data_IF_034410739965
#
_entry.id   IF_034410739965
#
_cell.length_a   1.000
_cell.length_b   1.000
_cell.length_c   1.000
_cell.angle_alpha   90.00
_cell.angle_beta   90.00
_cell.angle_gamma   90.00
#
_symmetry.space_group_name_H-M   'P 1'
#
loop_
_entity.id
_entity.type
_entity.pdbx_description
1 polymer ?
#
# COMPACT_ATOMS: atom_id res chain seq x y z
N UNK A 1 -11.20 -10.95 2.91
CA UNK A 1 -11.76 -9.52 2.36
C UNK A 1 -12.19 -9.50 1.03
N UNK A 2 -13.74 -8.88 0.01
CA UNK A 2 -13.77 -8.86 -1.16
C UNK A 2 -13.21 -7.93 -1.95
N UNK A 3 -12.50 -8.19 -2.88
CA UNK A 3 -11.51 -7.62 -3.83
C UNK A 3 -12.49 -6.10 -4.64
N UNK A 4 -11.87 -5.78 -4.45
CA UNK A 4 -12.41 -3.91 -4.99
C UNK A 4 -11.68 -3.62 -6.53
N UNK A 5 -12.75 -3.70 -7.12
CA UNK A 5 -12.06 -3.44 -8.99
C UNK A 5 -12.30 -2.11 -9.34
N UNK A 6 -11.23 -1.41 -9.79
CA UNK A 6 -11.68 -0.54 -10.09
C UNK A 6 -11.07 -0.17 -11.75
N UNK A 7 -12.08 0.37 -12.90
CA UNK A 7 -11.91 0.43 -13.92
C UNK A 7 -11.37 1.60 -14.71
N UNK A 8 -10.71 2.34 -15.28
CA UNK A 8 -10.33 3.06 -15.60
C UNK A 8 -10.01 3.21 -17.75
N UNK A 9 -10.77 3.65 -18.58
CA UNK A 9 -10.90 3.60 -20.04
C UNK A 9 -10.77 4.93 -20.12
N UNK A 10 -10.09 4.45 -21.35
CA UNK A 10 -10.15 5.58 -22.31
C UNK A 10 -10.22 4.94 -23.92
N UNK A 11 -11.32 5.74 -24.07
CA UNK A 11 -12.06 4.73 -25.33
C UNK A 11 -12.42 5.80 -26.69
N UNK A 12 -12.18 5.58 -28.03
CA UNK A 12 -12.52 6.62 -29.21
C UNK A 12 -14.57 6.65 -29.03
N UNK A 13 -15.28 5.97 -28.85
CA UNK A 13 -16.44 5.76 -29.08
C UNK A 13 -17.33 6.93 -27.81
N UNK A 14 -18.28 7.16 -28.00
CA UNK A 14 -19.30 8.16 -26.76
C UNK A 14 -19.92 7.12 -25.89
N UNK A 15 -19.70 7.33 -25.35
CA UNK A 15 -20.91 6.53 -24.31
C UNK A 15 -22.19 7.00 -24.07
N UNK A 16 -23.17 6.69 -25.21
CA UNK A 16 -24.56 6.90 -24.66
C UNK A 16 -25.21 6.08 -23.78
N UNK A 17 -25.57 6.52 -22.61
CA UNK A 17 -26.48 6.08 -21.13
C UNK A 17 -27.59 5.25 -21.76
N UNK A 18 -27.19 3.67 -22.35
CA UNK A 18 -28.12 2.84 -22.54
C UNK A 18 -27.41 1.60 -22.23
N UNK A 19 -28.48 0.14 -21.90
CA UNK A 19 -27.50 -0.76 -21.36
C UNK A 19 -26.53 -1.69 -22.31
N UNK A 20 -26.93 -1.37 -23.40
CA UNK A 20 -25.77 -2.21 -24.44
C UNK A 20 -24.42 -1.83 -25.11
N UNK A 21 -24.49 -0.56 -24.11
CA UNK A 21 -23.14 0.43 -24.36
C UNK A 21 -21.58 0.13 -22.63
N UNK A 22 -22.49 -0.60 -21.84
CA UNK A 22 -21.52 -1.06 -20.79
C UNK A 22 -20.41 -2.21 -21.03
N UNK A 23 -19.34 -1.76 -20.12
CA UNK A 23 -18.16 -3.37 -20.36
C UNK A 23 -18.86 -4.30 -19.32
N UNK A 24 -18.91 -5.40 -19.79
CA UNK A 24 -19.12 -6.89 -19.32
C UNK A 24 -17.82 -7.39 -18.79
N UNK A 25 -18.26 -7.60 -17.68
CA UNK A 25 -17.22 -8.77 -16.85
C UNK A 25 -17.62 -10.02 -16.84
N UNK A 26 -17.20 -10.86 -16.97
CA UNK A 26 -18.19 -12.50 -17.27
C UNK A 26 -16.88 -13.04 -16.27
N UNK A 27 -17.46 -13.66 -15.29
CA UNK A 27 -16.86 -14.33 -14.47
C UNK A 27 -17.44 -15.45 -13.28
N UNK A 28 -17.42 -15.48 -12.10
CA UNK A 28 -18.91 -16.26 -10.99
C UNK A 28 -19.87 -15.48 -11.26
N UNK A 29 -20.10 -14.31 -11.56
CA UNK A 29 -21.40 -13.30 -11.94
C UNK A 29 -21.47 -12.41 -13.01
N UNK A 30 -22.21 -12.44 -13.86
CA UNK A 30 -22.39 -11.34 -14.99
C UNK A 30 -23.08 -10.02 -14.48
N UNK A 31 -22.20 -9.03 -14.47
CA UNK A 31 -22.59 -7.50 -13.98
C UNK A 31 -22.03 -6.36 -14.73
N UNK A 32 -23.10 -5.66 -15.50
CA UNK A 32 -22.63 -4.66 -16.41
C UNK A 32 -22.29 -3.91 -15.45
N UNK A 33 -20.89 -2.63 -15.99
CA UNK A 33 -20.01 -1.92 -15.22
C UNK A 33 -20.99 -0.49 -16.04
N UNK A 34 -20.77 0.22 -15.67
CA UNK A 34 -21.38 1.38 -16.12
C UNK A 34 -20.47 2.70 -15.08
N UNK A 35 -19.68 3.59 -15.84
CA UNK A 35 -19.48 4.52 -16.00
C UNK A 35 -20.04 5.50 -15.41
N UNK A 36 -19.88 5.83 -13.92
CA UNK A 36 -20.57 6.87 -13.55
C UNK A 36 -20.24 8.26 -13.27
N UNK A 37 -18.83 8.37 -14.11
CA UNK A 37 -18.04 9.90 -14.07
C UNK A 37 -17.54 9.51 -15.42
N UNK A 38 -17.91 10.50 -16.35
CA UNK A 38 -17.14 10.77 -17.96
C UNK A 38 -16.95 12.27 -17.88
N UNK A 39 -15.61 12.41 -18.30
CA UNK A 39 -15.33 13.80 -18.46
C UNK A 39 -15.92 13.95 -20.35
N UNK A 40 -16.63 14.92 -20.64
CA UNK A 40 -17.26 15.48 -21.66
C UNK A 40 -16.56 15.87 -22.88
N UNK A 41 -16.19 15.25 -24.09
CA UNK A 41 -16.85 14.51 -24.65
C UNK A 41 -16.75 13.08 -24.03
N UNK A 42 -17.47 12.26 -23.64
CA UNK A 42 -17.44 10.73 -23.04
C UNK A 42 -16.81 10.27 -23.38
N UNK A 43 -15.11 10.02 -23.98
CA UNK A 43 -14.49 9.02 -24.60
C UNK A 43 -13.21 8.99 -23.49
N UNK A 44 -13.60 9.66 -22.52
CA UNK A 44 -12.33 9.04 -20.96
C UNK A 44 -13.52 9.44 -19.96
N UNK A 45 -13.33 8.02 -19.35
CA UNK A 45 -13.98 7.93 -17.89
C UNK A 45 -13.50 6.81 -16.90
N UNK A 46 -13.94 7.07 -15.42
CA UNK A 46 -13.71 6.18 -14.52
C UNK A 46 -15.06 5.80 -14.09
N UNK A 47 -14.90 4.22 -13.40
CA UNK A 47 -15.94 3.55 -13.04
C UNK A 47 -15.80 3.44 -11.70
N UNK A 48 -16.28 3.95 -10.73
CA UNK A 48 -16.22 4.13 -9.29
C UNK A 48 -16.33 1.83 -8.72
N UNK A 49 -15.27 2.14 -7.38
CA UNK A 49 -14.90 1.13 -7.43
C UNK A 49 -15.92 0.09 -7.03
N UNK A 50 -16.06 -0.93 -7.59
CA UNK A 50 -17.10 -1.79 -7.08
C UNK A 50 -16.48 -3.18 -6.70
N UNK A 51 -17.14 -3.90 -5.48
CA UNK A 51 -16.84 -5.15 -5.02
C UNK A 51 -17.15 -6.34 -5.82
N UNK A 52 -16.24 -6.85 -5.92
CA UNK A 52 -15.98 -8.41 -6.96
C UNK A 52 -15.96 -9.65 -5.65
N UNK A 53 -16.53 -10.92 -6.26
CA UNK A 53 -16.21 -11.96 -5.69
C UNK A 53 -14.90 -12.29 -5.99
N UNK A 54 -13.60 -12.88 -5.37
CA UNK A 54 -12.97 -13.49 -6.13
C UNK A 54 -12.91 -14.38 -6.91
N UNK A 55 -12.01 -14.41 -8.09
CA UNK A 55 -12.09 -15.26 -9.74
C UNK A 55 -11.10 -14.66 -10.86
N UNK A 56 -11.68 -15.94 -11.69
CA UNK A 56 -10.87 -15.05 -12.78
C UNK A 56 -12.09 -14.03 -13.65
N UNK A 57 -11.74 -13.35 -13.90
CA UNK A 57 -13.06 -12.34 -14.86
C UNK A 57 -12.42 -12.04 -16.22
N UNK A 58 -13.07 -12.02 -17.20
CA UNK A 58 -13.29 -11.80 -18.71
C UNK A 58 -13.69 -10.35 -19.20
N UNK A 59 -12.63 -9.63 -19.33
CA UNK A 59 -13.42 -8.26 -19.80
C UNK A 59 -13.98 -8.19 -21.28
N UNK A 60 -14.97 -8.15 -21.72
CA UNK A 60 -15.60 -7.69 -23.23
C UNK A 60 -15.76 -6.14 -23.53
N UNK A 61 -15.38 -5.41 -24.73
CA UNK A 61 -15.96 -4.50 -25.07
C UNK A 61 -17.06 -4.39 -25.65
N UNK A 62 -17.85 -2.69 -25.18
CA UNK A 62 -18.72 -2.69 -26.12
C UNK A 62 -18.55 -2.54 -27.35
N UNK A 63 -19.44 -3.08 -28.55
CA UNK A 63 -19.21 -3.09 -30.12
C UNK A 63 -20.33 -2.14 -30.33
N UNK A 64 -19.77 -0.93 -31.23
CA UNK A 64 -20.54 0.31 -31.99
C UNK A 64 -22.20 0.59 -31.57
N UNK A 65 -22.82 0.25 -30.50
CA UNK A 65 -23.91 0.21 -29.59
C UNK A 65 -25.04 -0.38 -30.37
N UNK A 66 -24.77 -1.92 -30.31
CA UNK A 66 -25.37 -2.88 -30.58
C UNK A 66 -25.03 -4.19 -30.03
N UNK A 67 -24.23 -4.17 -29.23
CA UNK A 67 -23.42 -5.43 -28.43
C UNK A 67 -22.43 -5.95 -27.60
N UNK A 68 -21.99 -6.51 -27.38
CA UNK A 68 -19.94 -6.94 -27.04
C UNK A 68 -19.09 -7.29 -28.06
N UNK A 69 -17.76 -7.43 -27.97
CA UNK A 69 -17.34 -8.07 -29.02
C UNK A 69 -17.24 -9.43 -28.17
N UNK A 70 -16.87 -10.34 -29.16
CA UNK A 70 -17.23 -12.09 -29.39
C UNK A 70 -15.74 -12.60 -28.43
N UNK A 71 -14.89 -11.63 -28.68
CA UNK A 71 -13.30 -12.02 -28.05
C UNK A 71 -13.05 -11.06 -26.68
N UNK A 72 -12.43 -11.69 -25.90
CA UNK A 72 -11.99 -10.82 -24.48
C UNK A 72 -10.95 -10.41 -25.05
N UNK A 73 -10.63 -9.02 -24.33
CA UNK A 73 -9.70 -8.39 -24.67
C UNK A 73 -8.52 -9.19 -23.55
N UNK A 74 -8.89 -9.48 -22.35
CA UNK A 74 -7.88 -9.98 -21.65
C UNK A 74 -8.71 -10.34 -20.12
N UNK A 75 -8.44 -11.11 -19.73
CA UNK A 75 -8.10 -11.96 -18.18
C UNK A 75 -7.82 -10.81 -16.99
N UNK A 76 -8.69 -11.23 -15.76
CA UNK A 76 -8.03 -10.37 -15.03
C UNK A 76 -8.10 -11.49 -13.63
N UNK A 77 -7.87 -11.78 -12.85
CA UNK A 77 -7.34 -12.72 -11.66
C UNK A 77 -7.66 -11.58 -10.54
N UNK A 78 -8.51 -11.93 -9.91
CA UNK A 78 -8.96 -11.10 -8.67
C UNK A 78 -9.10 -11.87 -7.63
N UNK A 79 -8.13 -11.61 -6.45
CA UNK A 79 -7.28 -12.61 -5.56
C UNK A 79 -8.36 -11.70 -4.16
N UNK A 80 -8.34 -12.29 -3.45
CA UNK A 80 -9.21 -12.10 -1.81
C UNK A 80 -8.39 -10.59 -1.45
N UNK A 81 -8.87 -9.88 -0.85
CA UNK A 81 -8.31 -8.36 -0.56
C UNK A 81 -7.13 -7.79 -1.43
N UNK A 82 -7.44 -8.01 -2.58
CA UNK A 82 -6.45 -6.81 -3.23
C UNK A 82 -7.68 -5.61 -3.88
N UNK A 83 -6.97 -5.10 -4.54
CA UNK A 83 -7.62 -3.70 -5.05
C UNK A 83 -6.97 -3.68 -6.44
N UNK A 84 -7.40 -3.50 -7.52
CA UNK A 84 -7.16 -3.85 -8.74
C UNK A 84 -7.61 -2.86 -9.71
N UNK A 85 -6.63 -1.90 -10.41
CA UNK A 85 -7.11 -0.79 -11.43
C UNK A 85 -7.06 -1.04 -12.99
N UNK A 86 -7.89 -1.65 -13.63
CA UNK A 86 -7.76 -2.11 -14.85
C UNK A 86 -7.78 -0.58 -15.43
N UNK A 87 -6.83 -0.58 -16.11
CA UNK A 87 -6.54 0.35 -17.30
C UNK A 87 -7.01 -0.31 -18.74
N UNK A 88 -8.41 0.64 -19.98
CA UNK A 88 -8.03 -0.18 -21.08
C UNK A 88 -8.19 1.15 -21.68
N UNK A 89 -7.42 1.11 -22.88
CA UNK A 89 -6.85 1.72 -23.86
C UNK A 89 -7.27 1.54 -25.26
N UNK A 90 -8.29 2.40 -26.12
CA UNK A 90 -9.17 1.79 -27.23
C UNK A 90 -8.79 2.96 -27.94
N UNK A 91 -8.06 2.81 -29.13
CA UNK A 91 -7.47 4.46 -30.22
C UNK A 91 -8.25 3.40 -31.58
N UNK A 92 -9.50 3.96 -32.43
CA UNK A 92 -9.43 3.59 -33.28
C UNK A 92 -8.73 3.86 -34.71
N UNK A 93 -8.35 5.12 -34.53
CA UNK A 93 -7.39 5.53 -35.31
C UNK A 93 -6.19 4.38 -35.55
N UNK A 94 -5.67 3.74 -34.90
CA UNK A 94 -4.26 2.88 -35.05
C UNK A 94 -4.29 1.94 -34.81
N UNK A 95 -6.06 1.25 -34.57
CA UNK A 95 -5.85 0.03 -34.05
C UNK A 95 -5.70 -0.81 -33.07
N UNK A 96 -5.26 0.70 -31.61
CA UNK A 96 -4.33 -0.37 -30.68
C UNK A 96 -5.40 -0.59 -29.52
N UNK A 97 -5.78 -1.84 -29.06
CA UNK A 97 -6.34 -2.21 -28.11
C UNK A 97 -5.32 -2.94 -27.09
N UNK A 98 -4.81 -2.21 -25.67
CA UNK A 98 -3.82 -2.29 -24.70
C UNK A 98 -4.95 -2.64 -23.48
N UNK A 99 -4.46 -3.30 -22.64
CA UNK A 99 -4.89 -3.28 -21.08
C UNK A 99 -4.09 -3.99 -20.45
N UNK A 100 -4.09 -2.51 -19.42
CA UNK A 100 -2.76 -2.88 -18.44
C UNK A 100 -3.68 -2.84 -17.00
N UNK A 101 -2.99 -3.60 -16.39
CA UNK A 101 -3.52 -4.16 -14.81
C UNK A 101 -2.42 -3.36 -14.26
N UNK A 102 -2.89 -2.04 -13.48
CA UNK A 102 -2.78 -1.85 -12.17
C UNK A 102 -2.81 -2.92 -10.81
N UNK A 103 -2.32 -3.64 -9.71
CA UNK A 103 -2.06 -3.54 -8.87
C UNK A 103 -1.73 -3.18 -7.59
N UNK A 104 -3.01 -2.54 -7.32
CA UNK A 104 -3.40 -1.14 -6.28
C UNK A 104 -3.13 -1.33 -5.18
N UNK A 105 -3.56 -2.36 -4.80
CA UNK A 105 -3.02 -3.22 -3.51
C UNK A 105 -2.98 -4.72 -3.36
N UNK A 106 -2.03 -4.79 -3.08
CA UNK A 106 -1.47 -6.62 -3.40
C UNK A 106 -2.44 -7.67 -2.31
N UNK A 107 -2.59 -8.59 -3.07
CA UNK A 107 -3.79 -9.29 -2.55
C UNK A 107 -3.35 -9.82 -0.96
N UNK A 108 -4.76 -10.20 0.03
CA UNK A 108 -4.11 -10.51 1.16
C UNK A 108 -3.28 -11.82 1.33
N UNK A 109 -1.86 -11.70 1.18
CA UNK A 109 -1.16 -12.67 1.41
C UNK A 109 -1.02 -13.64 2.99
N UNK A 110 -0.95 -12.91 4.15
CA UNK A 110 -0.90 -12.77 5.41
C UNK A 110 -2.13 -11.98 6.54
N UNK A 111 -2.78 -12.63 7.10
CA UNK A 111 -3.44 -12.36 8.25
C UNK A 111 -2.60 -10.66 9.14
N UNK A 112 -3.41 -9.64 8.66
CA UNK A 112 -3.26 -8.48 9.43
C UNK A 112 -2.62 -8.72 11.03
N UNK A 113 -3.20 -9.43 11.82
CA UNK A 113 -3.05 -9.92 13.00
C UNK A 113 -1.97 -10.60 13.28
N UNK A 114 -0.95 -10.40 12.34
CA UNK A 114 0.45 -11.27 12.18
C UNK A 114 1.49 -9.91 12.83
N UNK A 115 0.92 -8.46 12.83
CA UNK A 115 1.74 -7.75 13.25
C UNK A 115 1.36 -7.17 14.55
N UNK A 116 0.76 -7.84 15.15
CA UNK A 116 0.07 -7.50 16.57
C UNK A 116 1.47 -8.29 17.28
N UNK A 117 2.02 -9.41 17.39
CA UNK A 117 3.19 -9.59 17.97
C UNK A 117 3.77 -9.56 17.84
N UNK A 118 4.73 -8.67 16.69
CA UNK A 118 5.60 -7.80 16.34
C UNK A 118 5.40 -6.40 17.35
N UNK A 119 4.40 -5.85 17.26
CA UNK A 119 4.14 -4.48 17.71
C UNK A 119 4.35 -4.62 19.36
N UNK A 120 3.66 -5.67 19.75
CA UNK A 120 4.14 -6.05 21.61
C UNK A 120 4.96 -6.05 22.21
N UNK A 121 5.73 -6.67 21.37
CA UNK A 121 7.85 -7.07 21.14
C UNK A 121 8.54 -5.78 21.64
N UNK A 122 8.18 -5.17 20.17
CA UNK A 122 8.60 -3.86 19.76
C UNK A 122 8.56 -2.48 21.24
N UNK A 123 7.17 -2.58 21.54
CA UNK A 123 6.40 -1.82 22.46
C UNK A 123 6.36 -2.04 23.81
N UNK A 124 6.75 -3.10 24.12
CA UNK A 124 7.14 -3.95 25.73
C UNK A 124 9.05 -3.32 25.69
N UNK A 125 9.64 -3.63 24.86
CA UNK A 125 11.09 -3.46 24.54
C UNK A 125 11.20 -1.85 25.23
N UNK A 126 10.43 -1.05 24.41
CA UNK A 126 10.53 0.75 24.42
C UNK A 126 10.10 1.20 25.80
N UNK A 127 9.20 0.64 26.23
CA UNK A 127 8.26 0.55 27.50
C UNK A 127 9.74 0.36 28.74
N UNK A 128 10.45 -0.82 28.61
CA UNK A 128 10.94 -1.30 29.86
C UNK A 128 12.23 -0.44 29.51
N UNK A 129 12.95 -0.05 28.32
CA UNK A 129 14.48 0.76 28.06
C UNK A 129 13.98 1.86 28.80
N UNK A 130 12.88 2.55 27.75
CA UNK A 130 12.91 4.11 28.41
C UNK A 130 12.38 4.75 29.70
N UNK A 131 11.73 3.61 30.71
CA UNK A 131 11.35 4.39 32.04
C UNK A 131 12.60 3.71 32.80
N UNK A 132 13.28 2.61 32.36
CA UNK A 132 14.84 2.44 33.26
C UNK A 132 15.56 3.22 33.22
N UNK A 133 16.01 3.58 31.83
CA UNK A 133 16.85 5.06 31.66
C UNK A 133 16.26 6.04 32.24
N UNK A 134 15.01 6.52 32.18
CA UNK A 134 15.21 7.65 32.99
C UNK A 134 15.47 7.36 34.60
N UNK A 135 14.71 6.21 35.04
CA UNK A 135 14.65 6.54 36.69
C UNK A 135 15.94 6.33 36.98
N UNK A 136 16.95 5.41 36.13
CA UNK A 136 18.46 5.34 36.74
C UNK A 136 18.92 6.86 36.67
N UNK A 137 18.95 7.90 35.02
CA UNK A 137 19.39 8.99 34.85
C UNK A 137 18.92 9.91 36.06
N UNK A 138 17.55 10.06 36.75
CA UNK A 138 16.63 10.45 37.56
C UNK A 138 17.25 10.20 38.83
N UNK A 139 17.82 8.94 39.25
CA UNK A 139 18.78 8.86 40.90
C UNK A 139 19.86 9.08 40.79
N UNK A 140 20.33 9.41 39.99
CA UNK A 140 21.68 9.74 39.58
C UNK A 140 22.20 11.27 39.31
N UNK A 141 20.85 11.97 38.97
CA UNK A 141 20.97 13.37 38.79
C UNK A 141 20.39 14.76 40.07
N UNK A 142 21.02 15.18 40.08
CA UNK A 142 20.93 16.20 41.11
C UNK A 142 19.63 17.11 40.81
N UNK A 143 18.50 17.51 42.32
CA UNK A 143 17.42 18.56 41.63
C UNK A 143 17.72 18.87 41.15
N UNK A 144 18.47 19.94 41.19
CA UNK A 144 18.57 21.11 39.17
C UNK A 144 18.52 20.69 37.60
N UNK A 145 18.87 19.71 37.65
CA UNK A 145 18.90 18.90 36.44
C UNK A 145 18.10 18.36 35.44
N UNK A 146 16.97 18.03 36.22
CA UNK A 146 15.52 16.65 35.20
C UNK A 146 15.31 17.40 34.41
N UNK A 147 14.88 18.63 34.65
CA UNK A 147 14.45 19.01 33.62
C UNK A 147 15.21 19.08 32.39
N UNK A 148 16.58 19.32 32.42
CA UNK A 148 17.38 18.88 30.93
C UNK A 148 17.71 17.50 30.82
N UNK A 149 17.52 16.15 31.46
CA UNK A 149 17.58 14.86 31.19
C UNK A 149 16.23 15.01 30.53
N UNK A 150 15.12 15.58 30.40
CA UNK A 150 13.93 15.10 30.03
C UNK A 150 14.20 16.18 28.48
N UNK A 151 14.34 17.04 28.52
CA UNK A 151 15.02 17.68 27.22
C UNK A 151 16.02 16.73 26.46
N UNK A 152 17.15 16.43 27.14
CA UNK A 152 17.77 14.99 26.07
C UNK A 152 17.23 14.20 25.82
N UNK A 153 16.23 13.35 26.61
CA UNK A 153 15.35 12.62 26.13
C UNK A 153 14.58 12.97 24.39
N UNK A 154 14.00 13.78 24.82
CA UNK A 154 13.06 14.85 23.52
C UNK A 154 14.43 14.94 22.10
N UNK A 155 15.18 15.15 22.47
CA UNK A 155 16.09 15.52 21.98
C UNK A 155 16.79 14.31 20.70
N UNK A 156 16.99 12.67 22.10
CA UNK A 156 17.54 11.60 21.18
C UNK A 156 16.42 10.93 20.40
N UNK A 157 15.07 11.29 20.73
CA UNK A 157 13.74 11.12 20.02
C UNK A 157 13.96 11.57 18.87
N UNK A 158 14.26 13.12 18.40
CA UNK A 158 14.20 13.94 17.19
C UNK A 158 15.46 13.28 16.92
N UNK A 159 16.81 12.85 17.07
CA UNK A 159 17.80 12.49 16.09
C UNK A 159 17.14 11.12 15.39
N UNK A 160 17.03 10.16 16.19
CA UNK A 160 16.17 9.23 15.87
C UNK A 160 15.47 9.29 14.26
N UNK A 161 14.29 10.23 14.70
CA UNK A 161 13.27 10.82 13.78
C UNK A 161 14.00 11.13 12.39
N UNK A 162 15.18 12.29 12.50
CA UNK A 162 15.69 12.86 12.10
C UNK A 162 16.41 11.91 10.94
N UNK A 163 17.24 11.01 11.41
CA UNK A 163 17.90 9.70 10.99
C UNK A 163 16.97 9.60 10.27
N UNK A 164 15.83 8.59 10.12
CA UNK A 164 14.97 8.01 9.25
C UNK A 164 14.56 8.98 7.85
N UNK A 165 14.42 10.55 8.03
CA UNK A 165 14.31 11.40 6.70
C UNK A 165 15.15 11.47 6.22
N UNK A 166 16.05 11.52 6.55
CA UNK A 166 18.06 11.39 6.33
C UNK A 166 17.56 10.60 5.15
N UNK A 167 18.17 8.96 5.45
CA UNK A 167 17.97 8.19 4.68
C UNK A 167 17.09 7.96 3.72
N UNK A 168 15.85 7.89 3.85
CA UNK A 168 14.91 8.41 2.79
C UNK A 168 15.31 9.38 1.93
N UNK A 169 15.85 10.35 1.97
CA UNK A 169 15.87 11.74 0.96
C UNK A 169 17.25 10.93 0.61
N UNK A 170 18.30 10.41 0.84
CA UNK A 170 19.31 9.45 0.16
C UNK A 170 18.94 8.70 -0.78
N UNK A 171 17.70 8.24 -0.76
CA UNK A 171 16.86 7.14 -2.07
C UNK A 171 17.63 5.84 -1.61
N UNK A 172 18.31 5.68 0.14
CA UNK A 172 18.77 4.11 0.51
C UNK A 172 17.90 3.16 1.05
N UNK A 173 16.42 3.29 0.00
CA UNK A 173 15.26 2.42 0.47
C UNK A 173 15.81 1.06 0.64
N UNK A 174 16.40 0.33 -0.25
CA UNK A 174 16.51 -0.96 -0.45
C UNK A 174 17.65 -1.58 0.39
N UNK A 175 18.35 -0.66 1.81
CA UNK A 175 19.15 -1.04 2.40
C UNK A 175 19.11 -0.62 3.61
N UNK A 176 18.16 0.27 3.67
CA UNK A 176 17.55 1.20 4.92
C UNK A 176 17.75 0.14 6.61
N UNK A 177 17.15 -1.12 5.52
CA UNK A 177 16.66 -2.04 6.88
C UNK A 177 18.36 -3.01 7.06
N UNK A 178 19.19 -2.87 6.08
CA UNK A 178 19.71 -3.33 6.99
C UNK A 178 21.14 -2.78 7.24
N UNK A 179 21.11 -0.98 7.30
CA UNK A 179 21.89 -0.40 8.23
C UNK A 179 21.44 -0.06 9.31
N UNK A 180 19.72 -0.48 9.82
CA UNK A 180 19.28 -0.22 11.09
C UNK A 180 19.49 -1.55 11.60
N UNK A 181 19.41 -2.67 11.23
CA UNK A 181 20.01 -4.20 11.52
C UNK A 181 21.40 -3.88 12.15
N UNK A 182 22.39 -3.31 11.29
CA UNK A 182 24.17 -3.19 11.38
C UNK A 182 23.70 -2.09 12.83
N UNK A 183 23.51 -0.71 13.37
CA UNK A 183 23.30 -0.24 14.13
C UNK A 183 22.80 -1.08 15.40
N UNK A 184 21.44 -1.86 15.48
CA UNK A 184 21.06 -2.64 16.28
C UNK A 184 22.46 -4.05 16.82
N UNK A 185 22.99 -4.18 15.98
CA UNK A 185 23.90 -5.17 16.21
C UNK A 185 25.05 -4.97 16.80
N UNK A 186 25.57 -3.91 16.42
CA UNK A 186 26.77 -2.93 17.46
C UNK A 186 26.13 -2.46 18.23
N UNK A 187 25.46 -1.96 18.69
CA UNK A 187 24.66 -1.68 19.95
C UNK A 187 24.59 -2.54 21.10
N UNK A 188 24.38 -3.82 20.56
CA UNK A 188 24.37 -4.84 21.21
C UNK A 188 25.39 -5.23 21.66
N UNK A 189 26.19 -5.55 20.58
CA UNK A 189 27.91 -6.21 21.13
C UNK A 189 28.87 -4.97 21.89
N UNK A 190 28.48 -3.76 22.18
CA UNK A 190 28.78 -2.40 23.23
C UNK A 190 28.27 -3.21 24.47
N UNK A 191 26.70 -3.50 24.61
CA UNK A 191 26.39 -3.68 25.67
C UNK A 191 27.05 -4.68 26.31
N UNK A 192 27.02 -5.90 25.64
CA UNK A 192 27.09 -7.14 26.57
C UNK A 192 29.04 -7.42 26.49
N UNK A 193 29.52 -6.61 25.73
CA UNK A 193 31.27 -6.63 26.59
C UNK A 193 31.55 -5.50 27.87
N UNK A 194 30.61 -4.57 27.98
CA UNK A 194 29.91 -3.67 29.39
C UNK A 194 29.65 -4.67 30.06
N UNK A 195 28.56 -5.19 29.86
CA UNK A 195 27.77 -6.14 30.98
C UNK A 195 29.38 -6.85 31.67
N UNK A 196 30.15 -7.75 30.58
CA UNK A 196 31.15 -8.39 31.05
C UNK A 196 32.41 -7.90 32.15
N UNK A 197 32.79 -6.51 31.51
CA UNK A 197 33.37 -5.82 31.94
C UNK A 197 32.94 -5.73 33.37
N UNK A 198 31.65 -5.29 33.88
CA UNK A 198 31.23 -4.63 35.04
C UNK A 198 30.61 -5.93 35.86
N UNK A 199 30.88 -7.11 35.49
CA UNK A 199 29.89 -8.24 36.01
C UNK A 199 31.28 -8.95 36.86
#
# INVERSE_FOLDING_TARGET
GDPLLRLLFSVDYEFIKNENVSFLIQGKGTLPLFPDKMIRPGRIGMIEYYVHLPGEYEIFLPKNGTGHEEEPIGSITLNSGGSYTVFILQKASWNIREMHILTTVDANKVHRLWQIPQAIVIAAGEVMFSVTELDFSYSQAPSSIKSVVHAIWLLTSAIRNFLVVLLNFLKFERHSYAFFAALMTSSIRIFAVMAVFFL
#
